data_IF_244224696959
#
_entry.id   IF_244224696959
#
_cell.length_a   1.000
_cell.length_b   1.000
_cell.length_c   1.000
_cell.angle_alpha   90.00
_cell.angle_beta   90.00
_cell.angle_gamma   90.00
#
_symmetry.space_group_name_H-M   'P 1'
#
loop_
_entity.id
_entity.type
_entity.pdbx_description
1 polymer ?
#
# COMPACT_ATOMS: atom_id res chain seq x y z
N UNK A 1 -9.06 -15.51 -1.61
CA UNK A 1 -8.31 -15.42 -0.14
C UNK A 1 -6.94 -15.14 -0.22
N UNK A 2 -6.77 -14.84 -1.70
CA UNK A 2 -5.34 -15.82 -2.23
C UNK A 2 -4.21 -14.78 -2.92
N UNK A 3 -4.38 -13.60 -4.03
CA UNK A 3 -3.75 -13.20 -5.15
C UNK A 3 -3.17 -11.65 -4.44
N UNK A 4 -3.01 -11.52 -3.11
CA UNK A 4 -1.37 -10.91 -2.84
C UNK A 4 -0.26 -11.91 -2.13
N UNK A 5 0.81 -11.40 -2.72
CA UNK A 5 2.12 -12.10 -2.80
C UNK A 5 2.41 -11.45 -1.27
N UNK A 6 2.82 -12.09 -0.32
CA UNK A 6 3.23 -11.74 1.14
C UNK A 6 3.88 -10.15 1.09
N UNK A 7 4.72 -9.91 -0.26
CA UNK A 7 5.52 -8.86 -0.66
C UNK A 7 4.62 -7.34 -0.77
N UNK A 8 3.56 -7.77 -1.15
CA UNK A 8 2.38 -7.21 -2.09
C UNK A 8 1.82 -6.66 -0.90
N UNK A 9 1.32 -7.38 -0.23
CA UNK A 9 0.66 -7.34 1.23
C UNK A 9 1.68 -6.44 2.07
N UNK A 10 2.67 -6.56 2.50
CA UNK A 10 3.69 -5.90 3.39
C UNK A 10 3.68 -4.45 2.94
N UNK A 11 3.88 -4.62 1.42
CA UNK A 11 3.65 -2.84 0.92
C UNK A 11 2.54 -2.04 0.95
N UNK A 12 1.42 -2.33 1.20
CA UNK A 12 0.15 -2.11 1.19
C UNK A 12 -0.04 -2.12 2.50
N UNK A 13 0.10 -2.85 3.76
CA UNK A 13 0.29 -2.41 5.07
C UNK A 13 0.91 -1.06 5.12
N UNK A 14 2.25 -1.04 4.81
CA UNK A 14 3.37 0.29 4.91
C UNK A 14 2.47 1.36 4.45
N UNK A 15 1.75 1.38 3.38
CA UNK A 15 1.04 2.31 2.42
C UNK A 15 0.11 2.93 3.50
N UNK A 16 -0.73 2.20 3.88
CA UNK A 16 -1.71 2.18 5.07
C UNK A 16 -1.03 3.01 6.71
N UNK A 17 -0.16 2.30 6.61
CA UNK A 17 0.72 3.19 7.44
C UNK A 17 0.97 4.58 7.35
N UNK A 18 0.83 5.23 6.01
CA UNK A 18 1.17 6.52 5.73
C UNK A 18 2.91 6.88 5.15
N UNK A 19 3.42 5.15 4.84
CA UNK A 19 4.76 5.82 4.59
C UNK A 19 4.70 5.62 3.25
N UNK A 20 5.98 6.71 2.49
CA UNK A 20 6.04 6.76 1.53
C UNK A 20 6.84 5.77 0.59
N UNK A 21 6.88 5.27 -0.92
CA UNK A 21 7.26 4.34 -1.82
C UNK A 21 8.93 4.14 -1.06
N UNK A 22 9.17 5.48 -1.17
CA UNK A 22 10.51 5.53 -0.87
C UNK A 22 11.45 4.29 0.46
N UNK A 23 10.30 4.87 1.78
CA UNK A 23 10.60 4.41 3.02
C UNK A 23 10.12 3.14 2.90
N UNK A 24 9.39 2.53 2.00
CA UNK A 24 8.60 0.98 1.64
C UNK A 24 9.82 0.38 1.45
N UNK A 25 10.39 0.87 0.13
CA UNK A 25 11.70 0.65 -0.14
C UNK A 25 13.08 0.49 0.18
N UNK A 26 13.17 1.20 1.02
CA UNK A 26 13.90 0.99 2.41
C UNK A 26 14.05 -0.18 3.31
N UNK A 27 12.63 -0.08 3.87
CA UNK A 27 12.05 -1.27 4.74
C UNK A 27 11.98 -2.48 4.00
N UNK A 28 11.31 -2.66 3.02
CA UNK A 28 11.87 -3.95 2.30
C UNK A 28 13.05 -4.25 1.53
N UNK A 29 14.34 -3.75 1.80
CA UNK A 29 15.42 -3.31 0.75
C UNK A 29 15.23 -3.78 -0.49
N UNK A 30 14.04 -3.06 -1.29
CA UNK A 30 14.12 -2.95 -2.39
C UNK A 30 14.45 -1.97 -3.12
N UNK A 31 14.24 -2.05 -4.53
CA UNK A 31 14.95 -0.69 -5.27
C UNK A 31 13.22 -0.10 -5.63
N UNK A 32 13.27 1.66 -5.50
CA UNK A 32 12.37 2.78 -6.10
C UNK A 32 11.34 1.86 -7.33
N UNK A 33 11.62 1.45 -8.06
CA UNK A 33 11.73 0.74 -9.69
C UNK A 33 11.01 -0.55 -9.05
N UNK A 34 11.45 -1.53 -8.49
CA UNK A 34 10.37 -2.50 -7.69
C UNK A 34 9.35 -2.14 -7.33
N UNK A 35 9.31 -1.35 -6.33
CA UNK A 35 8.33 -1.05 -5.25
C UNK A 35 6.85 -0.04 -6.44
N UNK A 36 7.73 0.56 -7.24
CA UNK A 36 6.65 1.09 -8.57
C UNK A 36 6.23 -0.30 -9.06
N UNK A 37 6.76 -0.84 -10.17
CA UNK A 37 6.31 -2.66 -10.09
C UNK A 37 5.19 -3.07 -9.71
N UNK A 38 5.36 -3.38 -8.28
CA UNK A 38 4.50 -3.89 -7.64
C UNK A 38 3.31 -2.96 -6.85
N UNK A 39 3.38 -1.64 -7.13
CA UNK A 39 2.21 -0.55 -6.66
C UNK A 39 1.19 -0.98 -7.99
N UNK A 40 1.99 -0.94 -8.98
CA UNK A 40 1.17 -0.70 -9.83
C UNK A 40 -0.32 -2.46 -10.45
N UNK A 41 0.83 -3.35 -10.22
CA UNK A 41 -0.01 -4.38 -9.83
C UNK A 41 -0.89 -4.26 -8.61
N UNK A 42 -0.78 -3.82 -7.67
CA UNK A 42 -1.65 -3.89 -6.36
C UNK A 42 -2.67 -2.93 -6.59
N UNK A 43 -2.40 -2.08 -7.41
CA UNK A 43 -3.82 -0.73 -8.11
C UNK A 43 -4.26 -1.50 -8.55
N UNK A 44 -3.89 -2.54 -9.45
CA UNK A 44 -4.62 -3.07 -10.68
C UNK A 44 -5.63 -4.53 -9.61
N UNK A 45 -4.98 -5.09 -8.73
CA UNK A 45 -5.98 -5.73 -8.03
C UNK A 45 -6.60 -5.34 -7.08
N UNK A 46 -6.77 -4.55 -6.55
CA UNK A 46 -7.53 -3.81 -5.63
C UNK A 46 -8.43 -2.62 -6.13
N UNK A 47 -8.09 -2.61 -7.77
CA UNK A 47 -8.78 -1.61 -7.97
C UNK A 47 -8.90 -0.25 -7.84
N UNK A 48 -7.76 0.54 -7.39
CA UNK A 48 -7.35 1.74 -6.72
C UNK A 48 -6.47 2.32 -7.57
N UNK A 49 -6.96 3.65 -7.72
CA UNK A 49 -6.57 4.73 -8.45
C UNK A 49 -5.72 6.05 -7.67
N UNK A 50 -5.72 5.94 -6.87
CA UNK A 50 -5.26 6.81 -5.78
C UNK A 50 -4.75 6.38 -4.08
N UNK A 51 -3.77 6.84 -4.19
CA UNK A 51 -3.01 6.52 -2.58
C UNK A 51 -4.10 6.31 -1.76
N UNK A 52 -4.57 7.55 -1.57
CA UNK A 52 -5.68 7.91 -0.61
C UNK A 52 -7.01 6.50 -0.39
N UNK A 53 -7.56 6.00 -1.98
CA UNK A 53 -8.74 5.35 -2.47
C UNK A 53 -8.05 3.67 -1.91
N UNK A 54 -6.48 3.45 -2.27
CA UNK A 54 -5.76 2.42 -1.56
C UNK A 54 -5.60 2.41 0.15
N UNK A 55 -5.48 3.53 1.12
CA UNK A 55 -5.13 3.42 2.05
C UNK A 55 -6.63 3.22 2.75
N UNK A 56 -7.76 3.70 2.04
CA UNK A 56 -9.26 3.45 2.49
C UNK A 56 -9.69 2.11 1.95
N UNK A 57 -9.37 1.38 0.73
CA UNK A 57 -9.46 -0.14 0.67
C UNK A 57 -8.66 -0.84 1.74
N UNK A 58 -7.89 -0.71 1.82
CA UNK A 58 -6.61 -1.40 3.10
C UNK A 58 -7.29 -1.17 4.61
N UNK A 59 -8.01 0.14 4.67
CA UNK A 59 -8.54 0.21 5.89
C UNK A 59 -10.34 -0.35 6.33
N UNK A 60 -11.01 -0.10 4.79
CA UNK A 60 -11.59 -0.81 4.71
C UNK A 60 -12.30 -2.38 4.99
N UNK A 61 -10.91 -3.01 4.65
CA UNK A 61 -10.33 -4.56 4.52
C UNK A 61 -9.88 -4.51 6.22
N UNK A 62 -9.14 -3.57 6.80
CA UNK A 62 -8.63 -4.03 8.22
C UNK A 62 -9.56 -2.81 9.13
N UNK A 63 -10.66 -2.90 9.18
CA UNK A 63 -11.77 -1.95 9.99
C UNK A 63 -10.92 -1.24 11.36
N UNK A 64 -10.88 0.04 11.07
CA UNK A 64 -10.26 1.30 12.17
C UNK A 64 -9.12 1.33 12.33
N UNK A 65 -8.17 2.19 12.03
CA UNK A 65 -8.56 3.43 13.30
C UNK A 65 -8.22 5.01 12.66
N UNK A 66 -8.40 5.98 13.18
CA UNK A 66 -8.55 7.67 13.34
C UNK A 66 -7.68 7.89 12.50
N UNK A 67 -7.27 8.44 11.49
CA UNK A 67 -6.68 9.35 10.71
C UNK A 67 -7.20 10.69 9.96
N UNK A 68 -7.50 11.79 10.70
CA UNK A 68 -7.72 13.24 10.61
C UNK A 68 -5.83 13.25 10.03
N UNK A 69 -5.63 13.52 8.85
CA UNK A 69 -4.30 13.96 8.44
C UNK A 69 -4.83 15.27 7.41
N UNK A 70 -4.46 16.55 7.79
CA UNK A 70 -4.99 17.73 7.62
C UNK A 70 -4.26 17.80 6.03
N UNK A 71 -5.22 18.21 5.26
CA UNK A 71 -5.34 19.03 3.97
C UNK A 71 -6.06 20.52 4.06
#
# INVERSE_FOLDING_TARGET
MSDLTPLELRIVCLIADGKTDRQIAGLLNLKENTVGCYLREIYSKLDVRSRTQLIKRVFDLKLKPEFGGAY
#
